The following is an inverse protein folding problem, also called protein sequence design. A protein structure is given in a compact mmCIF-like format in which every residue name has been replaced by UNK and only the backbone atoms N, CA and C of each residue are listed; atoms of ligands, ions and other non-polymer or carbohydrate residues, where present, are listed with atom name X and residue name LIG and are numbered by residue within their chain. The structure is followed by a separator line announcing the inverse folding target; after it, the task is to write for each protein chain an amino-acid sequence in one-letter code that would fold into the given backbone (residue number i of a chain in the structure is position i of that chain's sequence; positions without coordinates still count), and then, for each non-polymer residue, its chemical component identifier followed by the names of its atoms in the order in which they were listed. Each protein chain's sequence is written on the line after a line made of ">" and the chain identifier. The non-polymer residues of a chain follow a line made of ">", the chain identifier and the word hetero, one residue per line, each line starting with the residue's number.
data_IF_970749590955
#
_entry.id   IF_970749590955
#
_cell.length_a   1.000
_cell.length_b   1.000
_cell.length_c   1.000
_cell.angle_alpha   90.00
_cell.angle_beta   90.00
_cell.angle_gamma   90.00
#
_symmetry.space_group_name_H-M   'P 1'
#
loop_
_entity.id
_entity.type
_entity.pdbx_description
1 polymer ?
#
# COMPACT_ATOMS: atom_id res chain seq x y z
N UNK A 1 17.39 -0.73 -0.12
CA UNK A 1 17.30 -1.32 0.96
C UNK A 1 17.29 -2.19 0.79
N UNK A 2 17.86 -3.20 0.18
CA UNK A 2 17.96 -4.17 0.54
C UNK A 2 19.99 -4.31 1.18
N UNK A 3 20.23 -3.74 0.78
CA UNK A 3 21.36 -3.09 1.13
C UNK A 3 21.71 -2.74 2.93
N UNK A 4 20.46 -2.02 3.32
CA UNK A 4 20.68 -1.42 4.67
C UNK A 4 20.14 -2.69 5.56
N UNK A 5 19.17 -3.56 4.47
CA UNK A 5 18.91 -4.32 5.90
C UNK A 5 19.88 -5.34 5.58
N UNK A 6 20.32 -5.67 5.02
CA UNK A 6 21.83 -6.31 5.32
C UNK A 6 22.63 -6.40 5.80
N UNK A 7 22.82 -4.91 6.32
CA UNK A 7 23.58 -4.00 7.45
C UNK A 7 23.20 -4.16 8.82
N UNK A 8 22.29 -4.19 8.89
CA UNK A 8 21.15 -4.06 9.92
C UNK A 8 21.30 -5.70 10.46
N UNK A 9 21.17 -6.61 9.44
CA UNK A 9 21.27 -7.79 9.68
C UNK A 9 22.37 -8.61 10.50
N UNK A 10 23.59 -8.11 9.60
CA UNK A 10 24.94 -8.54 9.85
C UNK A 10 25.20 -7.83 11.43
N UNK A 11 24.29 -6.54 12.18
CA UNK A 11 24.76 -5.99 13.28
C UNK A 11 23.43 -6.37 14.32
N UNK A 12 23.11 -7.42 14.05
CA UNK A 12 21.91 -7.76 14.81
C UNK A 12 22.11 -8.16 16.81
N UNK A 13 23.40 -8.06 16.78
CA UNK A 13 23.91 -8.42 18.02
C UNK A 13 24.20 -7.11 18.96
N UNK A 14 24.52 -6.47 18.22
CA UNK A 14 24.74 -5.03 18.78
C UNK A 14 23.48 -3.85 18.94
N UNK A 15 22.59 -4.31 17.92
CA UNK A 15 21.36 -3.16 17.51
C UNK A 15 20.02 -3.74 17.96
N UNK A 16 19.58 -3.43 18.80
CA UNK A 16 17.69 -3.62 18.79
C UNK A 16 17.15 -3.01 17.75
N UNK A 17 16.50 -3.32 16.62
CA UNK A 17 15.90 -3.41 15.39
C UNK A 17 14.67 -4.21 14.95
N UNK A 18 13.63 -3.37 14.56
CA UNK A 18 12.57 -4.48 13.83
C UNK A 18 12.47 -3.36 12.77
N UNK A 19 12.40 -4.67 11.66
CA UNK A 19 12.50 -4.35 10.38
C UNK A 19 10.77 -4.49 10.01
N UNK A 20 10.48 -3.21 9.29
CA UNK A 20 8.87 -3.54 8.65
C UNK A 20 9.23 -3.07 7.42
N UNK A 21 9.02 -5.01 6.73
CA UNK A 21 8.68 -4.54 5.09
C UNK A 21 7.33 -4.60 4.58
N UNK A 22 6.56 -3.24 4.27
CA UNK A 22 5.26 -2.50 4.29
C UNK A 22 5.02 -2.95 2.69
N UNK A 23 4.06 -3.35 2.34
CA UNK A 23 3.34 -3.18 0.97
C UNK A 23 2.78 -2.33 0.37
N UNK A 24 2.19 -2.14 -0.69
CA UNK A 24 1.77 -0.77 -0.66
C UNK A 24 0.68 0.19 0.00
N UNK A 25 1.13 1.07 0.44
CA UNK A 25 0.39 2.01 1.65
C UNK A 25 -0.23 2.71 0.62
N UNK A 26 -1.59 2.80 1.20
CA UNK A 26 -2.81 3.20 0.70
C UNK A 26 -3.45 3.99 1.75
N UNK A 27 -4.93 5.28 1.47
CA UNK A 27 -5.50 5.43 2.94
C UNK A 27 -5.32 6.85 2.94
N UNK A 28 -6.33 7.68 3.54
CA UNK A 28 -5.70 8.60 4.34
C UNK A 28 -5.91 8.89 5.78
N UNK A 29 -5.65 9.51 6.67
CA UNK A 29 -6.11 9.62 8.24
C UNK A 29 -7.82 10.14 8.06
N UNK A 30 -8.07 9.37 8.57
CA UNK A 30 -9.94 9.33 9.11
C UNK A 30 -10.25 10.83 9.27
N UNK A 31 -9.60 11.73 9.64
CA UNK A 31 -9.76 13.08 10.33
C UNK A 31 -9.60 13.87 8.91
N UNK A 32 -8.85 13.34 8.07
CA UNK A 32 -8.31 14.51 7.03
C UNK A 32 -7.72 15.13 7.51
N UNK A 33 -6.35 15.07 8.30
CA UNK A 33 -5.61 16.19 8.92
C UNK A 33 -4.36 15.80 8.33
N UNK A 34 -3.75 14.23 7.34
CA UNK A 34 -2.87 14.42 6.63
C UNK A 34 -3.14 13.51 5.86
N UNK A 35 -2.40 13.42 4.78
CA UNK A 35 -2.40 12.87 3.34
C UNK A 35 -1.57 13.06 2.41
N UNK A 36 -0.84 12.00 1.26
CA UNK A 36 -0.13 12.04 0.50
C UNK A 36 -0.32 13.33 -0.81
N UNK A 37 0.52 14.11 -0.08
CA UNK A 37 0.59 15.18 -1.29
C UNK A 37 1.65 15.44 -2.29
N UNK A 38 1.17 15.68 -3.47
CA UNK A 38 2.41 15.45 -4.60
C UNK A 38 1.95 16.13 -6.14
N UNK A 39 2.29 16.84 -6.89
CA UNK A 39 2.25 16.87 -8.30
C UNK A 39 2.19 15.90 -9.12
N UNK A 40 3.38 15.10 -8.62
CA UNK A 40 3.08 13.79 -9.86
C UNK A 40 2.51 12.86 -9.07
N UNK A 41 1.73 11.95 -10.16
CA UNK A 41 1.63 10.31 -9.55
C UNK A 41 2.64 9.75 -9.41
N UNK A 42 2.71 8.86 -7.97
CA UNK A 42 3.91 8.28 -7.89
C UNK A 42 3.06 6.68 -7.32
N UNK A 43 2.26 6.53 -7.55
CA UNK A 43 1.59 5.22 -6.73
C UNK A 43 0.53 5.30 -8.02
N UNK A 44 -0.42 3.89 -7.81
CA UNK A 44 -2.22 3.71 -8.34
C UNK A 44 -2.90 4.61 -7.88
N UNK A 45 -3.13 4.53 -6.72
CA UNK A 45 -4.61 4.98 -6.08
C UNK A 45 -3.91 6.70 -6.15
N UNK A 46 -2.97 7.41 -6.48
CA UNK A 46 -2.93 8.86 -6.58
C UNK A 46 -3.01 8.61 -7.95
N UNK A 47 -2.62 8.15 -8.97
CA UNK A 47 -2.42 8.08 -10.39
C UNK A 47 -4.38 8.11 -10.45
N UNK A 48 -4.91 7.77 -9.98
CA UNK A 48 -6.70 7.41 -10.56
C UNK A 48 -7.01 9.10 -9.73
N UNK A 49 -6.90 8.95 -8.88
CA UNK A 49 -7.18 10.13 -8.28
C UNK A 49 -6.95 11.60 -9.29
N UNK A 50 -5.56 11.36 -9.68
CA UNK A 50 -5.10 12.78 -11.06
C UNK A 50 -6.10 12.07 -12.37
N UNK A 51 -6.08 11.31 -12.83
CA UNK A 51 -6.90 10.95 -13.88
C UNK A 51 -8.23 11.41 -13.75
N UNK A 52 -9.26 11.07 -12.93
CA UNK A 52 -10.63 11.61 -12.10
C UNK A 52 -10.50 13.24 -12.10
N UNK A 53 -9.79 14.03 -11.73
CA UNK A 53 -9.92 15.29 -11.42
C UNK A 53 -9.73 16.12 -12.70
N UNK A 54 -8.33 15.63 -13.24
CA UNK A 54 -7.81 16.52 -14.40
C UNK A 54 -8.75 15.62 -15.80
N UNK A 55 -9.53 14.81 -15.58
CA UNK A 55 -10.05 14.22 -16.71
C UNK A 55 -9.36 13.25 -17.75
N UNK A 56 -8.10 13.00 -17.24
CA UNK A 56 -6.76 12.32 -18.05
C UNK A 56 -7.32 10.86 -18.60
N UNK A 57 -6.59 10.73 -19.44
CA UNK A 57 -6.25 8.99 -19.93
C UNK A 57 -5.50 8.51 -18.80
N UNK A 58 -6.08 7.34 -17.93
CA UNK A 58 -5.38 6.37 -17.58
C UNK A 58 -4.75 5.27 -17.96
N UNK A 59 -3.33 5.20 -17.92
CA UNK A 59 -2.86 4.15 -18.44
C UNK A 59 -2.20 2.86 -17.32
N UNK A 60 -3.02 1.71 -18.21
CA UNK A 60 -3.43 0.43 -17.26
C UNK A 60 -1.76 -0.25 -18.11
N UNK A 61 -0.91 -0.60 -17.21
CA UNK A 61 0.19 -1.36 -17.35
C UNK A 61 0.32 -2.38 -17.97
N UNK A 62 0.47 -3.60 -18.92
CA UNK A 62 0.06 -4.64 -19.25
C UNK A 62 -1.42 -4.99 -19.05
N UNK A 63 -2.09 -5.97 -19.69
CA UNK A 63 -2.87 -7.05 -19.48
C UNK A 63 -3.13 -8.12 -19.54
N UNK A 64 -1.69 -8.58 -19.82
CA UNK A 64 -0.98 -10.37 -19.92
C UNK A 64 -0.61 -10.83 -19.14
N UNK A 65 -0.82 -10.14 -17.80
CA UNK A 65 0.08 -10.77 -16.56
C UNK A 65 -0.62 -12.17 -15.94
N UNK A 66 -0.34 -12.94 -15.85
CA UNK A 66 -1.20 -14.50 -15.51
C UNK A 66 -2.14 -13.97 -13.69
N UNK A 67 -2.65 -13.55 -13.92
CA UNK A 67 -4.11 -12.92 -12.98
C UNK A 67 -5.03 -13.27 -13.60
N UNK A 68 -6.10 -13.23 -12.76
CA UNK A 68 -7.79 -13.30 -13.14
C UNK A 68 -7.99 -12.15 -14.08
N UNK A 69 -7.63 -11.11 -14.12
CA UNK A 69 -8.01 -9.89 -15.18
C UNK A 69 -6.91 -9.43 -16.03
N UNK A 70 -5.64 -10.39 -15.61
CA UNK A 70 -4.67 -9.97 -16.67
C UNK A 70 -3.73 -8.50 -16.18
N UNK A 71 -3.84 -7.78 -15.12
CA UNK A 71 -3.41 -6.74 -14.16
C UNK A 71 -2.60 -7.46 -13.02
N UNK A 72 -1.60 -6.84 -12.73
CA UNK A 72 -0.17 -6.86 -11.61
C UNK A 72 -1.59 -6.62 -10.65
N UNK A 73 -1.14 -7.70 -9.39
CA UNK A 73 -1.59 -8.24 -8.10
C UNK A 73 -0.80 -7.34 -6.90
N UNK A 74 -1.53 -6.26 -5.55
CA UNK A 74 -0.76 -6.51 -4.92
C UNK A 74 -1.65 -5.94 -3.92
N UNK A 75 -0.91 -6.20 -2.83
CA UNK A 75 -1.62 -5.88 -0.88
C UNK A 75 -1.38 -4.63 -0.73
N UNK A 76 -2.54 -4.22 -0.70
CA UNK A 76 -2.39 -2.55 -0.38
C UNK A 76 -2.39 -2.17 1.78
N UNK A 77 -1.75 -1.82 2.23
CA UNK A 77 -2.06 -1.53 3.50
C UNK A 77 -2.79 -0.27 3.61
N UNK A 78 -3.45 0.17 4.72
CA UNK A 78 -4.06 1.32 5.16
C UNK A 78 -3.25 2.13 6.12
N UNK A 79 -2.57 3.19 5.77
CA UNK A 79 -1.58 4.76 6.34
C UNK A 79 -1.94 3.95 7.76
N UNK A 80 -2.95 4.06 8.25
CA UNK A 80 -3.26 4.25 9.59
C UNK A 80 -2.98 2.72 10.30
N UNK A 81 -3.23 1.60 9.81
CA UNK A 81 -3.09 0.37 10.10
C UNK A 81 -1.65 0.38 9.96
N UNK A 82 -0.94 0.72 9.14
CA UNK A 82 1.05 0.53 9.21
C UNK A 82 1.61 1.88 10.30
N UNK A 83 0.64 2.45 10.21
CA UNK A 83 0.85 3.67 11.69
C UNK A 83 0.98 2.93 13.07
N UNK A 84 -0.54 2.67 13.90
CA UNK A 84 -0.63 1.25 14.10
C UNK A 84 0.69 0.27 14.56
N UNK A 85 1.19 -0.41 13.76
CA UNK A 85 1.74 -1.48 13.44
C UNK A 85 3.41 -0.64 13.90
N UNK A 86 3.59 0.62 13.38
CA UNK A 86 4.98 0.99 13.99
C UNK A 86 5.12 1.96 15.56
N UNK A 87 3.80 2.17 15.72
CA UNK A 87 3.37 2.65 17.18
C UNK A 87 4.08 1.25 18.44
N UNK A 88 2.79 0.23 17.97
CA UNK A 88 3.53 -1.35 18.40
C UNK A 88 4.14 -1.88 18.71
N UNK A 89 5.27 -1.66 17.61
CA UNK A 89 6.76 -2.04 17.05
C UNK A 89 7.25 -0.89 18.20
N UNK A 90 7.32 0.12 18.04
CA UNK A 90 8.09 1.11 19.23
C UNK A 90 8.11 0.16 20.82
N UNK A 91 6.63 0.19 21.43
CA UNK A 91 6.42 0.01 22.76
C UNK A 91 7.51 -1.75 22.64
N UNK A 92 7.60 -2.26 21.54
CA UNK A 92 7.66 -3.88 21.99
C UNK A 92 9.99 -3.54 22.37
N UNK A 93 10.31 -2.77 21.02
CA UNK A 93 11.63 -2.17 21.03
C UNK A 93 12.13 -1.56 22.16
N UNK A 94 11.97 -1.10 22.80
CA UNK A 94 12.02 -0.42 24.43
C UNK A 94 12.12 -1.58 25.47
N UNK A 95 11.47 -2.98 25.43
CA UNK A 95 11.61 -3.79 26.52
C UNK A 95 12.78 -4.73 26.20
N UNK A 96 13.76 -4.44 25.17
CA UNK A 96 15.28 -4.71 25.40
C UNK A 96 15.70 -5.99 24.06
N UNK A 97 16.94 -5.85 23.60
CA UNK A 97 17.90 -6.45 22.54
C UNK A 97 17.58 -7.90 21.77
N UNK A 98 16.29 -7.12 20.97
CA UNK A 98 15.91 -8.28 20.04
C UNK A 98 15.45 -7.50 18.23
N UNK A 99 15.89 -8.46 17.55
CA UNK A 99 15.98 -8.03 16.49
C UNK A 99 15.15 -9.00 15.28
N UNK A 100 14.19 -8.30 15.00
CA UNK A 100 13.09 -9.22 13.95
C UNK A 100 12.52 -8.05 12.56
N UNK A 101 12.14 -9.27 11.80
CA UNK A 101 11.78 -9.00 10.44
C UNK A 101 10.33 -9.19 10.10
N UNK A 102 9.13 -8.17 10.04
CA UNK A 102 8.13 -8.40 9.14
C UNK A 102 7.75 -7.85 8.23
N UNK A 103 6.64 -9.22 7.42
CA UNK A 103 6.05 -8.53 6.46
C UNK A 103 4.56 -7.20 6.94
N UNK A 104 4.47 -6.39 6.86
CA UNK A 104 3.06 -5.64 7.09
C UNK A 104 2.42 -5.39 5.60
N UNK A 105 1.14 -5.88 5.81
CA UNK A 105 0.11 -6.25 4.57
C UNK A 105 -1.27 -6.97 4.98
N UNK A 106 -2.08 -6.88 4.39
CA UNK A 106 -3.30 -7.72 5.23
C UNK A 106 -3.48 -9.15 4.69
N UNK A 107 -2.49 -9.93 3.55
CA UNK A 107 -2.33 -10.98 2.99
C UNK A 107 -3.50 -11.28 2.15
N UNK A 108 -4.16 -9.98 1.61
CA UNK A 108 -4.91 -10.11 0.54
C UNK A 108 -4.73 -8.95 -0.76
N UNK A 109 -4.86 -9.43 -2.15
CA UNK A 109 -4.34 -8.41 -2.91
C UNK A 109 -5.27 -8.52 -3.91
N UNK A 110 -5.36 -6.97 -4.64
CA UNK A 110 -6.04 -5.96 -5.42
C UNK A 110 -5.47 -6.37 -6.90
N UNK A 111 -6.51 -6.52 -7.97
CA UNK A 111 -5.63 -6.19 -9.13
C UNK A 111 -5.66 -4.43 -9.61
N UNK A 112 -4.90 -4.53 -10.29
CA UNK A 112 -4.96 -2.53 -11.21
C UNK A 112 -6.49 -2.24 -11.40
N UNK A 113 -6.88 -3.34 -12.50
CA UNK A 113 -8.72 -3.41 -12.64
C UNK A 113 -9.84 -3.07 -11.51
N UNK A 114 -9.41 -4.11 -10.26
CA UNK A 114 -10.17 -4.39 -9.32
C UNK A 114 -10.17 -2.85 -8.84
N UNK A 115 -9.23 -2.14 -8.71
CA UNK A 115 -9.11 -0.98 -7.83
C UNK A 115 -9.35 0.09 -8.92
N UNK A 116 -9.28 0.28 -10.11
CA UNK A 116 -10.15 1.19 -10.84
C UNK A 116 -11.69 0.87 -11.21
N UNK A 117 -12.08 -0.06 -10.90
CA UNK A 117 -13.55 -1.00 -10.59
C UNK A 117 -14.47 -0.24 -9.54
N UNK A 118 -13.25 0.13 -8.58
CA UNK A 118 -13.71 0.31 -7.16
C UNK A 118 -13.97 2.00 -7.27
N UNK A 119 -12.65 2.97 -7.89
CA UNK A 119 -12.55 3.79 -7.89
C UNK A 119 -13.84 4.82 -8.96
N UNK A 120 -13.92 4.38 -10.08
CA UNK A 120 -15.47 4.34 -10.60
C UNK A 120 -16.54 4.49 -9.80
N UNK A 121 -16.53 3.78 -9.11
CA UNK A 121 -17.89 3.08 -8.12
C UNK A 121 -18.14 4.07 -7.16
N UNK A 122 -16.78 4.16 -6.07
CA UNK A 122 -17.10 5.48 -5.32
C UNK A 122 -17.12 6.49 -5.77
N UNK A 123 -16.60 6.78 -7.04
CA UNK A 123 -16.31 8.85 -7.22
C UNK A 123 -17.42 8.62 -8.49
N UNK A 124 -18.27 8.09 -8.61
CA UNK A 124 -19.67 8.29 -9.18
C UNK A 124 -19.10 8.59 -10.98
N UNK A 125 -17.91 8.46 -11.68
CA UNK A 125 -17.17 8.89 -12.63
C UNK A 125 -16.17 7.66 -13.35
N UNK A 126 -16.52 7.50 -14.45
CA UNK A 126 -16.02 6.62 -15.20
C UNK A 126 -14.59 7.23 -15.79
N UNK A 127 -13.75 6.60 -15.09
CA UNK A 127 -11.70 7.16 -15.28
C UNK A 127 -11.92 6.51 -16.93
N UNK A 128 -11.47 7.33 -17.88
CA UNK A 128 -11.19 6.73 -18.95
C UNK A 128 -9.66 6.03 -18.87
N UNK A 129 -9.65 5.00 -19.88
CA UNK A 129 -8.01 4.16 -19.60
C UNK A 129 -7.37 3.86 -20.99
N UNK A 130 -6.42 3.41 -20.93
CA UNK A 130 -5.98 2.73 -22.23
C UNK A 130 -4.91 1.84 -21.92
N UNK A 131 -4.49 0.59 -22.15
CA UNK A 131 -3.66 -0.52 -21.86
C UNK A 131 -2.21 -0.49 -22.76
N UNK A 132 -1.60 0.22 -21.58
CA UNK A 132 0.04 0.37 -22.07
C UNK A 132 0.86 -0.64 -21.90
N UNK A 133 2.20 -0.64 -22.46
CA UNK A 133 2.79 -2.08 -22.26
C UNK A 133 3.27 -2.38 -21.05
N UNK A 134 3.82 -3.56 -20.70
CA UNK A 134 4.19 -3.78 -19.27
C UNK A 134 5.51 -2.90 -18.61
N UNK A 135 4.99 -3.14 -17.56
CA UNK A 135 6.71 -2.38 -17.08
C UNK A 135 7.67 -3.24 -16.31
N UNK A 136 9.02 -2.78 -17.01
CA UNK A 136 10.06 -3.94 -17.26
C UNK A 136 10.01 -4.26 -15.62
N UNK A 137 10.49 -5.36 -15.07
CA UNK A 137 10.66 -5.78 -14.07
C UNK A 137 9.36 -5.98 -13.30
N UNK A 138 8.32 -5.45 -13.66
CA UNK A 138 6.94 -5.74 -12.73
C UNK A 138 6.46 -7.22 -12.29
N UNK A 139 6.28 -7.33 -10.81
CA UNK A 139 6.14 -8.45 -10.22
C UNK A 139 4.27 -8.98 -10.60
N UNK A 140 4.18 -10.35 -10.99
CA UNK A 140 3.24 -10.61 -11.13
C UNK A 140 1.54 -10.21 -9.67
N UNK A 141 2.40 -11.25 -8.94
CA UNK A 141 1.64 -10.92 -8.09
C UNK A 141 2.66 -10.47 -6.58
N UNK A 142 2.08 -9.80 -5.86
CA UNK A 142 2.81 -9.15 -4.34
C UNK A 142 1.77 -9.49 -3.51
N UNK A 143 1.96 -10.35 -2.26
CA UNK A 143 0.91 -10.25 -1.60
C UNK A 143 1.38 -10.54 -0.24
N UNK A 144 1.49 -10.30 1.10
CA UNK A 144 2.05 -9.90 2.03
C UNK A 144 1.77 -11.26 3.03
N UNK A 145 2.85 -12.12 3.57
CA UNK A 145 1.91 -13.19 4.97
C UNK A 145 2.22 -12.40 6.59
N UNK A 146 1.39 -12.09 6.73
CA UNK A 146 0.94 -10.76 7.86
C UNK A 146 1.09 -11.52 8.99
N UNK A 147 1.40 -13.20 9.17
CA UNK A 147 0.85 -13.84 10.36
C UNK A 147 1.72 -13.37 11.54
N UNK A 148 3.35 -13.56 11.23
CA UNK A 148 4.07 -13.25 12.12
C UNK A 148 3.89 -12.28 12.75
N UNK A 149 3.51 -10.79 12.25
CA UNK A 149 3.26 -9.49 12.70
C UNK A 149 2.66 -9.45 13.77
N UNK A 150 1.11 -10.05 13.15
CA UNK A 150 0.27 -10.07 13.75
C UNK A 150 -0.04 -10.89 15.12
N UNK A 151 0.50 -12.28 15.44
CA UNK A 151 0.85 -12.94 16.34
C UNK A 151 2.07 -12.09 17.10
N UNK A 152 3.09 -11.74 16.72
CA UNK A 152 3.91 -11.19 18.22
C UNK A 152 3.70 -9.47 17.96
N UNK A 153 2.77 -8.73 17.64
CA UNK A 153 2.51 -7.28 17.80
C UNK A 153 1.06 -7.55 18.51
N UNK A 154 0.43 -8.59 18.78
CA UNK A 154 -0.91 -8.92 18.81
C UNK A 154 -1.89 -7.49 18.03
N UNK A 155 -1.50 -7.83 16.85
CA UNK A 155 -1.80 -6.29 16.30
C UNK A 155 -2.99 -6.63 15.68
N UNK A 156 -4.37 -5.85 15.30
CA UNK A 156 -5.59 -6.57 14.69
C UNK A 156 -6.13 -5.33 13.52
N UNK A 157 -5.87 -5.88 12.02
CA UNK A 157 -6.16 -5.04 11.25
C UNK A 157 -7.49 -3.97 11.48
N UNK A 158 -8.28 -3.23 11.46
CA UNK A 158 -9.02 -2.26 11.26
C UNK A 158 -9.54 -1.25 10.13
N UNK A 159 -8.41 -1.30 9.23
CA UNK A 159 -8.97 -0.42 7.72
C UNK A 159 -8.43 -1.93 6.65
N UNK A 160 -8.70 -2.73 6.82
CA UNK A 160 -8.40 -4.16 5.76
C UNK A 160 -9.25 -3.62 4.39
N UNK A 161 -10.16 -3.19 4.08
CA UNK A 161 -11.59 -3.26 3.21
C UNK A 161 -10.97 -2.07 2.53
N UNK A 162 -10.77 -2.42 1.08
CA UNK A 162 -10.38 -1.26 -0.53
C UNK A 162 -11.26 -0.41 0.07
N UNK A 163 -12.37 -0.24 0.41
CA UNK A 163 -13.48 0.54 0.34
C UNK A 163 -13.17 1.78 0.96
N UNK A 164 -12.77 1.55 2.43
CA UNK A 164 -11.69 2.53 3.42
C UNK A 164 -11.17 3.04 2.85
N UNK A 165 -10.15 2.29 1.73
CA UNK A 165 -8.89 2.94 1.39
C UNK A 165 -9.05 3.97 0.42
N UNK A 166 -9.96 3.47 -1.02
CA UNK A 166 -10.79 4.36 -1.83
C UNK A 166 -11.15 5.27 -1.72
N UNK A 167 -12.12 5.44 -0.79
CA UNK A 167 -13.07 6.86 -0.24
C UNK A 167 -12.43 7.47 0.66
N UNK A 168 -11.17 7.27 1.50
CA UNK A 168 -10.65 8.43 2.25
C UNK A 168 -9.54 8.96 1.11
N UNK A 169 -9.28 8.25 0.39
CA UNK A 169 -8.24 8.75 -0.78
C UNK A 169 -8.88 9.74 -1.31
N UNK A 170 -10.25 9.15 -2.06
CA UNK A 170 -10.66 10.26 -3.51
C UNK A 170 -11.47 11.24 -2.05
N UNK A 171 -11.72 11.13 -1.32
CA UNK A 171 -11.91 12.29 -0.33
C UNK A 171 -10.65 13.33 -0.06
N UNK A 172 -9.73 12.86 0.57
CA UNK A 172 -8.81 13.61 0.53
C UNK A 172 -8.13 14.92 -0.57
N UNK A 173 -8.22 13.44 -1.96
CA UNK A 173 -7.26 14.37 -3.26
C UNK A 173 -8.27 15.00 -4.00
N UNK A 174 -9.96 14.75 -3.52
CA UNK A 174 -11.09 16.00 -4.57
C UNK A 174 -10.44 17.17 -3.58
N UNK A 175 -10.32 16.87 -2.08
CA UNK A 175 -9.84 18.48 -1.45
C UNK A 175 -8.56 19.68 -1.60
N UNK A 176 -7.58 18.94 -1.89
CA UNK A 176 -6.22 19.37 -2.03
C UNK A 176 -5.67 18.69 -3.03
N UNK A 177 -6.25 18.61 -4.04
CA UNK A 177 -5.42 18.41 -5.38
C UNK A 177 -6.26 19.19 -6.73
#
# INVERSE_FOLDING_TARGET
>A
KLKLENFLIKNKKKISCIILRYFNVAGVDKKLRCGFYTKKGSNLILNLCFALKKKNIFTVNGNDYETRDGTPIRDYIHVQDLAEIHLLAAKKILKKNFFKIFNCGYGHGYSVMEILKKFNFYSNSKIRYVIGKRRKNDIVISIADPKKIIQFLKWRPKHQNLEHVVKSSLKWYLKHI
#
